data_IF_236092712551
#
_entry.id   IF_236092712551
#
_cell.length_a   1.000
_cell.length_b   1.000
_cell.length_c   1.000
_cell.angle_alpha   90.00
_cell.angle_beta   90.00
_cell.angle_gamma   90.00
#
_symmetry.space_group_name_H-M   'P 1'
#
loop_
_entity.id
_entity.type
_entity.pdbx_description
1 polymer ?
#
# COMPACT_ATOMS: atom_id res chain seq x y z
N UNK A 1 10.18 -14.70 35.59
CA UNK A 1 10.74 -13.05 35.72
C UNK A 1 11.24 -11.94 34.39
N UNK A 2 9.94 -11.73 33.89
CA UNK A 2 10.46 -11.15 32.45
C UNK A 2 10.71 -9.53 32.76
N UNK A 3 12.12 -9.08 32.12
CA UNK A 3 12.31 -8.12 32.40
C UNK A 3 11.51 -6.66 31.43
N UNK A 4 11.62 -5.45 32.33
CA UNK A 4 10.71 -4.75 31.89
C UNK A 4 11.25 -4.09 30.31
N UNK A 5 10.49 -3.15 29.33
CA UNK A 5 10.95 -2.46 28.10
C UNK A 5 12.38 -1.47 28.27
N UNK A 6 12.26 -1.01 29.35
CA UNK A 6 13.05 0.36 29.85
C UNK A 6 14.49 -0.48 30.01
N UNK A 7 14.55 -1.31 29.77
CA UNK A 7 16.30 -1.95 30.17
C UNK A 7 16.38 -2.01 28.77
N UNK A 8 16.07 -2.19 27.55
CA UNK A 8 16.50 -3.12 26.23
C UNK A 8 16.76 -0.92 25.31
N UNK A 9 16.60 -0.39 25.93
CA UNK A 9 16.59 1.09 25.71
C UNK A 9 17.88 1.77 25.65
N UNK A 10 18.52 1.30 26.63
CA UNK A 10 19.79 2.09 27.60
C UNK A 10 20.66 1.42 26.55
N UNK A 11 20.79 -0.09 26.09
CA UNK A 11 22.02 -0.82 25.80
C UNK A 11 22.24 -0.48 24.21
N UNK A 12 21.27 0.29 23.84
CA UNK A 12 21.43 0.78 22.10
C UNK A 12 22.40 2.36 21.74
N UNK A 13 22.77 2.62 23.09
CA UNK A 13 23.39 4.32 22.86
C UNK A 13 24.30 4.09 22.94
N UNK A 14 24.74 3.04 23.49
CA UNK A 14 26.74 3.23 23.84
C UNK A 14 27.30 2.83 22.71
N UNK A 15 26.50 2.00 21.85
CA UNK A 15 27.50 1.22 20.12
C UNK A 15 27.38 2.56 19.25
N UNK A 16 26.59 3.81 19.83
CA UNK A 16 27.04 4.24 18.58
C UNK A 16 28.03 5.75 18.31
N UNK A 17 29.37 5.34 18.47
CA UNK A 17 30.59 5.84 19.13
C UNK A 17 31.69 4.95 17.80
N UNK A 18 31.38 4.23 17.18
CA UNK A 18 32.09 3.74 15.97
C UNK A 18 31.73 2.66 14.85
N UNK A 19 31.93 3.02 13.78
CA UNK A 19 31.69 2.70 12.44
C UNK A 19 29.78 3.33 12.01
N UNK A 20 30.65 4.51 10.75
CA UNK A 20 29.42 5.01 10.53
C UNK A 20 28.37 4.32 9.56
N UNK A 21 27.04 3.90 10.24
CA UNK A 21 25.95 3.55 9.74
C UNK A 21 25.26 4.72 9.03
N UNK A 22 25.67 4.65 7.83
CA UNK A 22 24.40 5.40 6.93
C UNK A 22 23.64 3.94 6.93
N UNK A 23 22.45 4.43 6.69
CA UNK A 23 21.24 3.59 7.28
C UNK A 23 21.23 2.84 5.95
N UNK A 24 20.68 1.61 6.37
CA UNK A 24 20.74 0.29 5.55
C UNK A 24 19.35 0.22 4.53
N UNK A 25 18.49 1.68 4.68
CA UNK A 25 17.56 1.54 3.88
C UNK A 25 16.89 3.13 4.22
N UNK A 26 17.22 4.26 2.76
CA UNK A 26 16.66 5.12 2.56
C UNK A 26 17.72 5.34 0.98
N UNK A 27 17.16 5.24 -0.27
CA UNK A 27 17.79 6.69 -1.16
C UNK A 27 17.47 7.90 -0.26
N UNK A 28 17.61 8.81 -0.70
CA UNK A 28 17.75 10.30 -0.96
C UNK A 28 16.20 10.47 -0.40
N UNK A 29 16.23 10.66 1.13
CA UNK A 29 14.30 11.36 1.51
C UNK A 29 13.86 12.09 0.79
N UNK A 30 12.74 11.42 -0.24
CA UNK A 30 12.18 11.99 -0.62
C UNK A 30 11.77 13.08 -0.99
N UNK A 31 11.49 13.85 -1.51
CA UNK A 31 10.57 15.40 -1.15
C UNK A 31 9.22 16.02 -1.48
N UNK A 32 8.64 14.54 -1.50
CA UNK A 32 7.28 14.10 -2.01
C UNK A 32 6.84 14.10 -0.70
N UNK A 33 5.64 15.40 -0.55
CA UNK A 33 4.89 15.28 0.71
C UNK A 33 4.00 14.08 1.20
N UNK A 34 3.44 13.59 0.31
CA UNK A 34 2.72 12.45 0.31
C UNK A 34 2.84 11.23 0.56
N UNK A 35 2.26 10.14 0.93
CA UNK A 35 2.63 8.88 0.87
C UNK A 35 1.22 8.24 0.68
N UNK A 36 1.03 7.13 0.02
CA UNK A 36 0.03 6.06 -0.22
C UNK A 36 -0.28 5.20 0.85
N UNK A 37 -1.30 5.10 1.70
CA UNK A 37 -1.18 3.39 1.83
C UNK A 37 -1.86 2.93 1.53
N UNK A 38 -1.04 1.30 0.39
CA UNK A 38 -2.02 0.40 0.21
C UNK A 38 -2.31 -0.85 0.96
N UNK A 39 -3.69 -1.09 0.69
CA UNK A 39 -3.97 -2.06 1.47
C UNK A 39 -4.66 -3.10 1.17
N UNK A 40 -4.75 -4.47 1.56
CA UNK A 40 -5.43 -5.71 0.86
C UNK A 40 -5.48 -6.58 1.90
N UNK A 41 -7.20 -6.83 1.74
CA UNK A 41 -7.47 -7.81 2.75
C UNK A 41 -8.12 -8.84 1.45
N UNK A 42 -7.39 -10.03 2.62
CA UNK A 42 -8.49 -11.49 2.08
C UNK A 42 -9.68 -11.67 2.79
N UNK A 43 -10.80 -11.94 2.18
CA UNK A 43 -11.86 -12.05 2.92
C UNK A 43 -12.30 -13.68 2.89
N UNK A 44 -13.21 -13.53 3.49
CA UNK A 44 -13.40 -15.42 4.08
C UNK A 44 -14.70 -15.25 2.51
N UNK A 45 -14.49 -16.32 1.78
CA UNK A 45 -15.58 -16.68 0.32
C UNK A 45 -17.08 -16.84 0.76
N UNK A 46 -17.13 -17.32 1.85
CA UNK A 46 -18.64 -17.31 1.74
C UNK A 46 -18.97 -16.36 2.62
N UNK A 47 -17.96 -14.80 2.55
CA UNK A 47 -18.77 -13.75 3.63
C UNK A 47 -18.58 -12.62 2.44
N UNK A 48 -18.10 -12.52 1.09
CA UNK A 48 -17.50 -11.86 0.30
C UNK A 48 -18.50 -10.62 -0.04
N UNK A 49 -19.36 -11.00 -0.55
CA UNK A 49 -20.82 -10.21 -1.01
C UNK A 49 -20.44 -9.66 0.06
N UNK A 50 -21.08 -10.08 1.45
CA UNK A 50 -22.02 -9.33 3.00
C UNK A 50 -20.87 -8.15 2.91
N UNK A 51 -19.58 -8.59 2.88
CA UNK A 51 -18.29 -7.51 3.23
C UNK A 51 -18.95 -6.28 2.42
N UNK A 52 -18.67 -6.59 1.42
CA UNK A 52 -18.92 -5.39 0.18
C UNK A 52 -20.04 -4.61 0.61
N UNK A 53 -21.38 -4.60 0.43
CA UNK A 53 -22.29 -4.21 0.60
C UNK A 53 -21.80 -3.43 1.72
N UNK A 54 -21.23 -4.33 3.21
CA UNK A 54 -21.36 -3.49 4.72
C UNK A 54 -20.13 -2.65 4.20
N UNK A 55 -19.23 -2.42 3.42
CA UNK A 55 -18.43 -1.93 3.11
C UNK A 55 -18.99 -0.39 2.43
N UNK A 56 -19.70 -0.53 1.22
CA UNK A 56 -20.15 0.71 0.45
C UNK A 56 -21.35 1.43 1.16
N UNK A 57 -22.41 0.46 2.35
CA UNK A 57 -22.78 1.80 3.19
C UNK A 57 -22.83 2.32 4.22
N UNK A 58 -20.94 1.61 4.62
CA UNK A 58 -20.25 2.72 5.92
C UNK A 58 -18.79 3.26 5.38
N UNK A 59 -18.51 2.91 4.17
CA UNK A 59 -17.19 3.88 3.95
C UNK A 59 -17.35 5.21 3.98
N UNK A 60 -18.40 6.04 4.21
CA UNK A 60 -18.74 7.20 3.80
C UNK A 60 -18.32 7.67 5.42
N UNK A 61 -17.84 6.77 6.57
CA UNK A 61 -17.82 7.21 7.68
C UNK A 61 -16.21 7.36 8.00
N UNK A 62 -15.36 6.87 6.58
CA UNK A 62 -13.96 6.47 6.51
C UNK A 62 -13.46 7.77 6.12
N UNK A 63 -14.11 7.97 5.24
CA UNK A 63 -13.83 9.00 3.94
C UNK A 63 -13.99 10.56 4.30
N UNK A 64 -15.10 10.61 5.33
CA UNK A 64 -15.19 12.05 6.27
C UNK A 64 -14.11 12.52 7.01
N UNK A 65 -13.03 11.64 7.36
CA UNK A 65 -11.64 11.32 8.03
C UNK A 65 -10.16 11.65 6.58
N UNK A 66 -10.55 10.84 6.37
CA UNK A 66 -9.74 10.69 4.90
C UNK A 66 -9.73 10.46 3.55
N UNK A 67 -9.50 10.97 2.67
CA UNK A 67 -9.25 10.72 1.25
C UNK A 67 -9.24 9.05 1.07
N UNK A 68 -10.17 8.66 -0.22
CA UNK A 68 -10.14 7.50 -0.95
C UNK A 68 -9.52 7.73 -2.06
N UNK A 69 -8.43 6.82 -1.99
CA UNK A 69 -7.76 7.45 -4.18
C UNK A 69 -8.88 6.10 -4.91
N UNK A 70 -8.82 4.66 -4.27
CA UNK A 70 -9.56 4.10 -4.81
C UNK A 70 -10.03 2.78 -4.42
N UNK A 71 -10.49 1.63 -4.69
CA UNK A 71 -11.14 1.08 -3.75
C UNK A 71 -11.82 -0.70 -5.07
N UNK A 72 -10.50 -1.45 -5.07
CA UNK A 72 -11.07 -2.49 -5.87
C UNK A 72 -11.43 -3.70 -5.54
N UNK A 73 -12.19 -4.65 -5.75
CA UNK A 73 -12.27 -6.34 -6.08
C UNK A 73 -10.89 -7.05 -6.80
N UNK A 74 -10.66 -7.69 -6.43
CA UNK A 74 -10.15 -8.52 -7.12
C UNK A 74 -10.86 -9.58 -7.94
N UNK A 75 -10.57 -9.26 -9.09
CA UNK A 75 -11.23 -10.39 -10.41
C UNK A 75 -10.00 -11.78 -10.61
N UNK A 76 -9.09 -11.48 -10.57
CA UNK A 76 -8.23 -12.53 -11.67
C UNK A 76 -6.82 -12.15 -10.24
N UNK A 77 -6.16 -13.35 -9.89
CA UNK A 77 -5.10 -13.59 -8.93
C UNK A 77 -5.38 -14.32 -7.73
N UNK A 78 -5.44 -13.27 -6.14
CA UNK A 78 -5.14 -13.99 -5.61
C UNK A 78 -6.86 -13.51 -4.96
N UNK A 79 -7.84 -14.28 -5.25
CA UNK A 79 -9.50 -14.07 -5.32
C UNK A 79 -9.90 -14.00 -3.66
N UNK A 80 -11.45 -13.37 -3.60
CA UNK A 80 -11.77 -12.53 -2.56
C UNK A 80 -10.91 -12.08 -1.93
N UNK A 81 -10.00 -11.26 -2.31
CA UNK A 81 -9.15 -9.97 -1.72
C UNK A 81 -10.00 -8.55 -2.24
N UNK A 82 -9.87 -7.48 -1.88
CA UNK A 82 -10.02 -6.26 -1.81
C UNK A 82 -8.49 -5.49 -1.65
N UNK A 83 -8.41 -4.35 -2.46
CA UNK A 83 -7.05 -3.09 -2.79
C UNK A 83 -7.79 -1.99 -2.63
N UNK A 84 -7.64 -1.03 -1.69
CA UNK A 84 -7.56 -0.34 -1.43
C UNK A 84 -6.62 1.41 -0.89
N UNK A 85 -6.45 2.38 -1.53
CA UNK A 85 -5.40 3.53 -1.09
C UNK A 85 -5.87 4.16 -0.75
N UNK A 86 -5.38 4.78 0.31
CA UNK A 86 -5.19 6.44 0.90
C UNK A 86 -4.56 7.31 1.19
N UNK A 87 -4.20 8.38 0.63
CA UNK A 87 -2.90 9.34 0.47
C UNK A 87 -3.07 9.64 1.13
N UNK A 88 -1.61 10.20 1.83
CA UNK A 88 -1.96 10.86 3.29
C UNK A 88 -0.68 12.08 3.24
N UNK A 89 -0.52 13.19 3.80
CA UNK A 89 0.40 13.93 3.88
C UNK A 89 1.11 13.96 4.65
N UNK A 90 0.97 12.68 5.65
CA UNK A 90 2.30 12.88 6.83
C UNK A 90 1.85 11.64 7.82
N UNK A 91 2.65 10.98 8.21
CA UNK A 91 2.23 10.27 9.55
C UNK A 91 1.24 10.01 10.15
N UNK A 92 2.01 11.86 11.11
CA UNK A 92 1.02 12.06 11.73
C UNK A 92 -0.12 12.97 11.80
N UNK A 93 -0.75 12.83 10.44
CA UNK A 93 -2.42 12.80 9.52
C UNK A 93 -2.60 11.54 9.68
N UNK A 94 -1.95 10.31 9.37
CA UNK A 94 -2.31 9.35 9.58
C UNK A 94 -2.61 8.74 10.38
N UNK A 95 -1.92 8.97 11.61
CA UNK A 95 -2.04 8.60 12.90
C UNK A 95 -3.12 9.32 13.56
N UNK A 96 -3.32 10.56 13.20
CA UNK A 96 -4.57 11.46 14.09
C UNK A 96 -5.91 10.92 13.24
N UNK A 97 -6.16 10.43 12.46
CA UNK A 97 -7.13 9.81 11.03
C UNK A 97 -7.81 8.37 12.11
N UNK A 98 -6.55 7.38 11.96
CA UNK A 98 -6.52 6.28 12.80
C UNK A 98 -7.39 6.77 14.19
N UNK A 99 -6.55 7.51 14.86
CA UNK A 99 -7.03 7.41 16.66
C UNK A 99 -8.46 7.95 16.35
N UNK A 100 -9.05 9.03 15.55
CA UNK A 100 -10.35 9.67 15.07
C UNK A 100 -11.07 8.33 14.88
N UNK A 101 -10.84 7.77 14.30
CA UNK A 101 -12.00 6.24 13.65
C UNK A 101 -11.49 5.39 15.04
N UNK A 102 -10.75 5.47 15.87
CA UNK A 102 -10.97 4.55 16.76
C UNK A 102 -12.14 4.98 17.48
N UNK A 103 -12.27 6.13 18.20
CA UNK A 103 -12.89 6.50 18.70
C UNK A 103 -14.55 7.01 18.99
N UNK A 104 -15.07 6.47 17.07
CA UNK A 104 -15.67 6.81 16.46
C UNK A 104 -16.71 5.69 16.32
N UNK A 105 -17.85 5.74 17.34
CA UNK A 105 -18.73 4.53 17.96
C UNK A 105 -19.43 3.95 16.71
N UNK A 106 -19.67 5.09 15.69
CA UNK A 106 -20.21 4.82 14.42
C UNK A 106 -19.70 3.98 13.40
N UNK A 107 -18.43 4.23 13.14
CA UNK A 107 -17.76 3.56 12.76
C UNK A 107 -17.22 1.93 13.07
N UNK A 108 -17.12 1.63 14.55
CA UNK A 108 -16.78 0.65 15.05
C UNK A 108 -18.08 -0.30 14.91
N UNK A 109 -19.22 0.19 15.21
CA UNK A 109 -20.34 -0.66 15.57
C UNK A 109 -21.45 -1.27 14.00
N UNK A 110 -20.98 0.05 13.52
CA UNK A 110 -21.54 -0.43 12.48
C UNK A 110 -20.97 -0.63 11.30
N UNK A 111 -19.61 -0.34 11.35
CA UNK A 111 -18.54 -1.42 9.95
C UNK A 111 -17.42 -2.59 10.74
N UNK A 112 -16.62 -1.72 11.26
CA UNK A 112 -15.75 -2.95 12.04
C UNK A 112 -15.85 -4.03 12.67
N UNK A 113 -16.77 -3.93 13.39
CA UNK A 113 -17.35 -5.60 14.25
C UNK A 113 -18.17 -5.93 13.40
N UNK A 114 -18.71 -5.72 12.20
CA UNK A 114 -19.08 -6.96 11.21
C UNK A 114 -18.08 -7.28 10.42
N UNK A 115 -16.91 -6.28 9.91
CA UNK A 115 -16.20 -7.06 8.89
C UNK A 115 -15.07 -7.88 9.47
N UNK A 116 -14.63 -7.39 11.16
CA UNK A 116 -13.33 -8.10 11.81
C UNK A 116 -14.05 -9.82 11.12
N UNK A 117 -15.33 -10.59 11.85
CA UNK A 117 -15.15 -11.69 11.32
C UNK A 117 -15.22 -12.21 9.87
N UNK A 118 -15.11 -11.35 9.49
CA UNK A 118 -15.04 -11.85 7.83
C UNK A 118 -14.10 -11.87 6.93
N UNK A 119 -12.86 -11.24 8.27
CA UNK A 119 -11.56 -11.15 7.15
C UNK A 119 -10.75 -12.22 7.67
N UNK A 120 -10.00 -12.98 6.92
CA UNK A 120 -8.83 -13.95 6.89
C UNK A 120 -7.49 -13.49 7.15
N UNK A 121 -6.81 -12.46 6.42
CA UNK A 121 -5.92 -11.96 6.39
C UNK A 121 -6.54 -10.24 6.14
N UNK A 122 -4.86 -9.67 6.47
CA UNK A 122 -4.75 -8.15 6.49
C UNK A 122 -3.64 -7.67 6.12
N UNK A 123 -3.07 -6.68 5.14
CA UNK A 123 -1.55 -6.04 4.61
C UNK A 123 -1.72 -4.64 4.75
N UNK A 124 -0.97 -4.19 5.17
CA UNK A 124 -0.50 -3.02 4.97
C UNK A 124 0.83 -2.29 4.37
N UNK A 125 0.77 -1.20 3.44
CA UNK A 125 1.86 -0.73 3.17
C UNK A 125 2.07 0.11 3.19
N UNK A 126 3.46 0.95 3.37
CA UNK A 126 3.01 2.46 2.78
C UNK A 126 4.48 2.63 1.61
N UNK A 127 3.46 3.32 0.60
CA UNK A 127 4.42 3.50 -0.54
C UNK A 127 3.89 4.70 -0.45
N UNK A 128 4.91 5.52 -1.19
CA UNK A 128 5.03 6.61 -2.37
C UNK A 128 5.50 6.90 -3.88
N UNK A 129 4.85 7.54 -4.58
CA UNK A 129 4.84 7.60 -5.99
C UNK A 129 6.06 7.81 -6.35
N UNK A 130 6.80 7.25 -7.43
CA UNK A 130 8.17 7.53 -8.03
C UNK A 130 8.54 8.60 -8.11
N UNK A 131 9.52 9.84 -8.25
CA UNK A 131 9.50 10.72 -8.67
C UNK A 131 9.02 11.25 -10.17
N UNK A 132 8.68 10.72 -11.20
CA UNK A 132 8.80 10.71 -12.66
C UNK A 132 7.65 10.45 -13.02
N UNK A 133 6.96 9.31 -12.08
CA UNK A 133 5.55 9.14 -12.22
C UNK A 133 4.15 10.05 -11.64
N UNK A 134 3.28 10.57 -12.46
CA UNK A 134 1.90 10.81 -12.03
C UNK A 134 0.78 10.92 -11.85
N UNK A 135 -0.04 10.90 -10.64
CA UNK A 135 -1.08 10.13 -10.84
C UNK A 135 -1.99 10.63 -11.78
N UNK A 136 -2.74 9.83 -12.34
CA UNK A 136 -3.77 10.42 -13.58
C UNK A 136 -4.96 9.72 -13.01
N UNK A 137 -5.89 10.49 -13.05
CA UNK A 137 -7.42 9.42 -12.74
C UNK A 137 -7.96 9.38 -14.62
N UNK A 138 -7.88 8.25 -14.90
CA UNK A 138 -8.39 7.60 -16.32
C UNK A 138 -9.92 8.42 -16.58
N UNK A 139 -9.91 8.50 -18.25
CA UNK A 139 -11.29 9.44 -18.17
C UNK A 139 -12.49 8.88 -18.98
N UNK A 140 -12.19 7.56 -19.02
CA UNK A 140 -13.34 6.59 -18.84
C UNK A 140 -13.38 5.31 -17.65
N UNK A 141 -14.69 4.65 -17.80
CA UNK A 141 -14.79 3.60 -16.22
C UNK A 141 -14.16 2.45 -17.74
N UNK A 142 -12.73 1.64 -15.76
CA UNK A 142 -12.40 1.22 -16.43
C UNK A 142 -11.94 -0.58 -15.48
N UNK A 143 -11.20 -1.11 -16.24
CA UNK A 143 -9.98 -2.38 -15.59
C UNK A 143 -8.94 -1.95 -14.95
N UNK A 144 -8.60 -2.36 -14.21
CA UNK A 144 -7.26 -1.91 -13.75
C UNK A 144 -5.95 -3.21 -13.49
N UNK A 145 -5.19 -2.96 -13.77
CA UNK A 145 -4.04 -4.05 -13.41
C UNK A 145 -3.13 -3.94 -12.58
N UNK A 146 -3.16 -4.06 -11.75
CA UNK A 146 -2.47 -3.75 -10.66
C UNK A 146 -0.62 -5.01 -10.57
N UNK A 147 0.37 -4.75 -10.97
CA UNK A 147 1.42 -5.17 -11.17
C UNK A 147 2.55 -5.47 -9.99
N UNK A 148 2.57 -5.91 -9.50
CA UNK A 148 3.49 -5.78 -8.54
C UNK A 148 5.05 -6.48 -8.69
N UNK A 149 6.43 -5.54 -8.76
CA UNK A 149 7.51 -6.47 -8.40
C UNK A 149 8.45 -6.79 -7.82
N UNK A 150 9.10 -7.34 -7.06
CA UNK A 150 9.57 -7.91 -5.56
C UNK A 150 11.40 -7.37 -6.85
N UNK A 151 11.72 -6.48 -6.65
CA UNK A 151 12.86 -5.63 -6.83
C UNK A 151 13.86 -5.80 -5.79
N UNK A 152 15.09 -5.94 -6.83
CA UNK A 152 16.37 -6.16 -5.15
C UNK A 152 17.00 -5.05 -5.15
N UNK A 153 17.14 -4.51 -3.54
CA UNK A 153 17.76 -3.87 -2.73
C UNK A 153 18.67 -2.40 -3.36
N UNK A 154 18.31 -1.63 -3.28
CA UNK A 154 18.78 -0.64 -3.52
C UNK A 154 18.26 0.47 -4.34
N UNK A 155 16.83 0.35 -4.29
CA UNK A 155 16.04 0.92 -4.23
C UNK A 155 15.84 1.85 -6.12
N UNK A 156 14.96 3.00 -6.15
CA UNK A 156 14.99 3.42 -7.50
C UNK A 156 16.48 4.16 -8.14
N UNK A 157 17.31 4.24 -7.27
CA UNK A 157 18.82 4.73 -7.67
C UNK A 157 19.25 3.43 -8.52
N UNK A 158 19.01 2.16 -7.96
CA UNK A 158 19.21 1.23 -9.12
C UNK A 158 18.64 0.61 -10.13
N UNK A 159 17.36 0.63 -9.95
CA UNK A 159 16.74 0.33 -11.57
C UNK A 159 15.48 1.33 -11.80
N UNK A 160 15.90 2.48 -11.43
CA UNK A 160 14.51 3.19 -11.68
C UNK A 160 14.65 3.82 -13.14
N UNK A 161 16.07 4.79 -13.67
CA UNK A 161 15.65 4.54 -14.68
C UNK A 161 15.38 3.54 -15.83
N UNK A 162 15.54 2.46 -15.99
CA UNK A 162 15.46 1.09 -16.89
C UNK A 162 14.65 0.96 -16.60
N UNK A 163 13.52 0.61 -15.27
CA UNK A 163 12.28 0.66 -14.85
C UNK A 163 11.18 1.75 -15.97
N UNK A 164 11.69 2.61 -15.77
CA UNK A 164 11.00 4.04 -16.28
C UNK A 164 11.00 3.68 -17.70
N UNK A 165 12.33 3.55 -18.36
CA UNK A 165 12.29 3.20 -20.06
C UNK A 165 11.28 2.00 -20.39
N UNK A 166 11.06 0.66 -19.68
CA UNK A 166 10.77 -0.31 -19.70
C UNK A 166 9.07 -0.12 -19.81
N UNK A 167 8.26 0.83 -18.57
CA UNK A 167 7.17 1.21 -18.28
C UNK A 167 6.96 2.22 -19.44
N UNK A 168 7.77 3.59 -20.07
CA UNK A 168 7.24 4.05 -21.50
C UNK A 168 7.14 3.36 -22.34
N UNK A 169 7.41 2.09 -23.11
CA UNK A 169 7.80 1.35 -23.87
C UNK A 169 5.99 0.42 -23.78
N UNK A 170 5.55 0.14 -22.98
CA UNK A 170 4.48 -0.25 -22.90
C UNK A 170 3.46 0.59 -23.08
N UNK A 171 3.69 1.38 -22.13
CA UNK A 171 2.20 2.97 -22.57
C UNK A 171 2.21 3.10 -24.04
N UNK A 172 3.10 3.60 -24.57
CA UNK A 172 3.33 3.89 -25.59
C UNK A 172 3.12 3.22 -27.04
N UNK A 173 2.88 1.90 -26.68
CA UNK A 173 2.20 0.75 -27.70
C UNK A 173 0.40 0.96 -27.33
N UNK A 174 0.22 2.11 -26.76
CA UNK A 174 -1.30 2.30 -26.20
C UNK A 174 -2.63 1.41 -25.64
N UNK A 175 -1.76 0.05 -25.16
CA UNK A 175 -2.58 -1.08 -24.87
C UNK A 175 -3.16 -0.76 -23.68
N UNK A 176 -2.33 0.14 -22.62
CA UNK A 176 -2.78 0.31 -21.06
C UNK A 176 -2.74 1.76 -20.99
N UNK A 177 -2.94 2.79 -19.86
CA UNK A 177 -2.63 4.06 -19.56
C UNK A 177 -2.05 3.66 -18.18
N UNK A 178 -1.22 4.27 -18.06
CA UNK A 178 -0.27 3.90 -16.83
C UNK A 178 -0.91 5.23 -15.62
N UNK A 179 -1.60 4.55 -14.37
CA UNK A 179 -2.86 5.33 -13.25
C UNK A 179 -1.33 6.26 -12.37
N UNK A 180 -0.47 5.31 -12.36
CA UNK A 180 0.56 5.51 -10.91
C UNK A 180 2.13 4.28 -11.09
N UNK A 181 2.96 4.81 -10.02
CA UNK A 181 3.82 3.80 -10.06
C UNK A 181 4.42 4.30 -8.88
N UNK A 182 4.53 3.08 -7.89
CA UNK A 182 4.36 3.45 -6.58
C UNK A 182 5.75 2.51 -6.19
N UNK A 183 6.35 2.48 -5.17
CA UNK A 183 7.42 2.18 -4.32
C UNK A 183 7.16 1.67 -3.03
N UNK A 184 7.47 1.12 -2.34
CA UNK A 184 7.33 0.54 -0.97
C UNK A 184 8.26 0.80 0.09
N UNK A 185 8.33 1.67 0.67
CA UNK A 185 9.38 1.91 1.58
C UNK A 185 8.90 0.89 2.96
N UNK A 186 7.69 0.89 3.80
CA UNK A 186 7.56 -0.10 4.72
C UNK A 186 6.36 -1.21 4.35
N UNK A 187 6.98 -2.95 4.30
CA UNK A 187 5.66 -4.00 4.35
C UNK A 187 6.78 -4.90 3.66
N UNK A 188 6.53 -6.37 3.15
CA UNK A 188 7.12 -7.31 3.45
C UNK A 188 8.46 -6.89 3.13
N UNK A 189 9.79 -6.98 4.26
CA UNK A 189 10.75 -6.71 4.40
C UNK A 189 11.22 -7.94 4.89
N UNK A 190 11.99 -8.86 4.00
CA UNK A 190 12.86 -10.12 4.42
C UNK A 190 13.14 -10.98 3.62
N UNK A 191 14.25 -11.15 2.82
CA UNK A 191 14.77 -12.14 2.09
C UNK A 191 16.47 -11.39 1.48
N UNK A 192 17.40 -12.38 1.77
CA UNK A 192 18.49 -11.71 1.01
C UNK A 192 18.74 -12.99 0.12
N UNK A 193 19.21 -12.45 -1.25
CA UNK A 193 19.53 -13.70 -2.16
C UNK A 193 20.22 -12.85 -3.18
N UNK A 194 21.51 -13.22 -3.54
CA UNK A 194 22.38 -12.82 -4.35
C UNK A 194 22.81 -14.01 -5.47
N UNK A 195 22.05 -13.05 -6.78
CA UNK A 195 21.53 -13.24 -8.42
C UNK A 195 21.72 -12.37 -9.19
N UNK A 196 22.40 -12.31 -10.57
CA UNK A 196 22.59 -11.20 -11.54
C UNK A 196 21.61 -10.87 -12.56
N UNK A 197 20.29 -10.52 -12.25
CA UNK A 197 18.75 -10.13 -12.65
C UNK A 197 18.41 -8.95 -11.32
N UNK A 198 17.96 -8.41 -12.11
CA UNK A 198 17.07 -7.41 -11.13
C UNK A 198 15.32 -7.83 -10.71
N UNK A 199 14.97 -8.11 -11.15
CA UNK A 199 13.58 -8.63 -11.24
C UNK A 199 13.77 -10.20 -9.94
N UNK A 200 13.12 -10.14 -8.79
CA UNK A 200 12.96 -11.63 -8.40
C UNK A 200 11.68 -12.28 -8.35
N UNK A 201 10.58 -11.14 -8.72
CA UNK A 201 9.25 -11.73 -9.03
C UNK A 201 8.65 -10.94 -9.32
N UNK A 202 7.21 -11.55 -9.94
CA UNK A 202 6.20 -10.49 -10.42
C UNK A 202 5.07 -11.16 -10.74
N UNK A 203 3.94 -10.42 -9.79
CA UNK A 203 2.49 -10.49 -9.69
C UNK A 203 1.94 -9.84 -10.18
N UNK A 204 0.39 -10.15 -11.13
CA UNK A 204 -0.54 -9.37 -11.40
C UNK A 204 -1.93 -9.62 -11.23
N UNK A 205 -2.67 -8.73 -11.17
CA UNK A 205 -4.03 -8.70 -10.33
C UNK A 205 -5.03 -8.17 -11.33
N UNK A 206 -5.84 -8.71 -11.58
CA UNK A 206 -6.99 -7.91 -12.58
C UNK A 206 -7.92 -7.21 -11.57
N UNK A 207 -8.29 -5.95 -11.79
CA UNK A 207 -8.97 -5.24 -10.19
C UNK A 207 -10.14 -4.65 -11.13
N UNK A 208 -11.51 -5.06 -10.43
CA UNK A 208 -12.19 -4.20 -10.84
C UNK A 208 -12.77 -3.53 -9.65
N UNK A 209 -12.95 -1.75 -10.24
CA UNK A 209 -13.24 -0.78 -8.89
C UNK A 209 -14.56 -1.51 -8.54
N UNK A 210 -15.02 -0.56 -7.48
CA UNK A 210 -16.13 -0.94 -6.10
C UNK A 210 -17.43 0.03 -7.03
N UNK A 211 -18.14 0.29 -6.69
CA UNK A 211 -19.34 0.71 -6.83
C UNK A 211 -19.64 2.93 -5.69
N UNK A 212 -18.74 2.33 -4.46
CA UNK A 212 -18.23 3.70 -4.07
C UNK A 212 -16.60 3.72 -4.65
N UNK A 213 -16.01 3.07 -5.43
CA UNK A 213 -14.30 3.60 -5.28
C UNK A 213 -14.29 5.23 -6.19
N UNK A 214 -13.94 5.86 -6.01
CA UNK A 214 -13.13 7.34 -6.53
C UNK A 214 -12.73 7.24 -7.89
N UNK A 215 -12.31 6.27 -8.05
CA UNK A 215 -11.27 5.86 -9.34
C UNK A 215 -12.05 5.01 -9.89
N UNK A 216 -13.08 5.08 -10.83
CA UNK A 216 -13.88 3.63 -11.78
C UNK A 216 -13.56 4.12 -12.81
#
# INVERSE_FOLDING_TARGET
>A
MIPTASRVIKQWRNLAGCLGWRGLSTGAQQQQTTFYELRRYGIKPDKFSEFLQTTEENIHLRTAHSPLLGYWTVEHGELNQVVHIWPYESYAKRTSVRTALAKDKQWIDRYISKIHPMLSWQQSQVTYLVPWANMQSPAEEGVYELVSFQMKPGGPAMWGKTFQAALNTHANIGYCTLVGVFHAEFGSLNHVRESMKYIESQSNKLLIPTSFSPMK
#
